data_IF_540833130672
#
_entry.id   IF_540833130672
#
_cell.length_a   1.000
_cell.length_b   1.000
_cell.length_c   1.000
_cell.angle_alpha   90.00
_cell.angle_beta   90.00
_cell.angle_gamma   90.00
#
_symmetry.space_group_name_H-M   'P 1'
#
loop_
_entity.id
_entity.type
_entity.pdbx_description
1 polymer ?
#
# COMPACT_ATOMS: atom_id res chain seq x y z
N UNK A 1 -28.83 66.85 43.17
CA UNK A 1 -29.12 65.66 43.12
C UNK A 1 -28.76 64.84 41.77
N UNK A 2 -28.22 63.35 42.03
CA UNK A 2 -27.40 62.83 40.94
C UNK A 2 -28.68 62.21 39.94
N UNK A 3 -28.02 63.00 38.86
CA UNK A 3 -28.63 61.84 37.46
C UNK A 3 -27.44 61.86 36.36
N UNK A 4 -27.05 60.18 36.92
CA UNK A 4 -26.34 59.50 36.16
C UNK A 4 -26.80 59.42 35.12
N UNK A 5 -26.34 59.86 33.82
CA UNK A 5 -26.39 58.80 32.34
C UNK A 5 -25.64 58.08 31.91
N UNK A 6 -25.87 56.94 31.87
CA UNK A 6 -25.07 55.95 31.94
C UNK A 6 -24.62 56.42 30.12
N UNK A 7 -23.28 56.76 29.66
CA UNK A 7 -23.48 56.81 28.21
C UNK A 7 -23.04 55.08 27.51
N UNK A 8 -23.88 54.80 26.92
CA UNK A 8 -24.05 53.45 25.90
C UNK A 8 -22.98 53.36 24.92
N UNK A 9 -21.69 52.89 25.29
CA UNK A 9 -20.52 52.43 24.09
C UNK A 9 -21.64 51.56 23.59
N UNK A 10 -21.93 52.09 22.01
CA UNK A 10 -22.06 51.27 21.13
C UNK A 10 -20.55 50.38 21.12
N UNK A 11 -20.25 49.63 21.44
CA UNK A 11 -18.92 49.05 20.63
C UNK A 11 -19.62 47.79 20.37
N UNK A 12 -19.14 47.95 18.71
CA UNK A 12 -19.63 47.06 17.26
C UNK A 12 -18.68 45.29 18.59
N UNK A 13 -19.73 44.61 18.43
CA UNK A 13 -19.40 43.43 18.65
C UNK A 13 -18.66 42.96 17.60
N UNK A 14 -17.66 42.50 17.33
CA UNK A 14 -17.21 41.90 16.21
C UNK A 14 -17.38 40.71 16.11
N UNK A 15 -18.47 40.22 16.00
CA UNK A 15 -18.41 38.43 15.46
C UNK A 15 -17.72 38.38 14.76
N UNK A 16 -16.46 38.42 14.84
CA UNK A 16 -16.05 37.18 14.26
C UNK A 16 -16.38 35.77 14.45
N UNK A 17 -17.28 35.83 13.45
CA UNK A 17 -17.32 33.94 13.33
C UNK A 17 -16.08 33.43 12.78
N UNK A 18 -15.33 32.45 13.56
CA UNK A 18 -14.13 32.25 13.27
C UNK A 18 -14.91 30.84 12.36
N UNK A 19 -15.06 31.03 11.42
CA UNK A 19 -15.33 29.62 10.74
C UNK A 19 -14.38 28.64 11.22
N UNK A 20 -14.23 27.74 11.55
CA UNK A 20 -13.47 26.62 11.72
C UNK A 20 -14.12 25.78 11.57
N UNK A 21 -14.24 24.99 10.10
CA UNK A 21 -14.89 23.83 9.61
C UNK A 21 -13.71 23.22 9.98
N UNK A 22 -13.55 22.36 11.14
CA UNK A 22 -13.16 21.24 11.46
C UNK A 22 -12.97 20.18 10.11
N UNK A 23 -12.03 19.85 9.84
CA UNK A 23 -11.21 18.59 8.53
C UNK A 23 -12.43 17.90 8.85
N UNK A 24 -13.70 17.19 7.60
CA UNK A 24 -14.55 16.08 7.74
C UNK A 24 -13.74 15.00 8.38
N UNK A 25 -12.66 14.61 7.56
CA UNK A 25 -11.74 13.43 7.79
C UNK A 25 -10.98 13.79 9.20
N UNK A 26 -10.79 14.35 9.68
CA UNK A 26 -10.57 14.77 11.17
C UNK A 26 -11.70 14.04 11.96
N UNK A 27 -13.02 14.86 11.86
CA UNK A 27 -14.06 14.63 12.69
C UNK A 27 -14.61 13.15 12.73
N UNK A 28 -14.34 11.90 11.42
CA UNK A 28 -14.35 10.88 11.76
C UNK A 28 -13.41 10.06 12.20
N UNK A 29 -11.98 10.35 11.83
CA UNK A 29 -10.76 10.08 12.77
C UNK A 29 -11.18 10.00 14.24
N UNK A 30 -11.65 11.05 15.28
CA UNK A 30 -11.91 11.56 15.96
C UNK A 30 -13.04 10.48 16.44
N UNK A 31 -13.86 10.41 15.49
CA UNK A 31 -15.12 9.54 16.37
C UNK A 31 -14.94 8.09 16.07
N UNK A 32 -13.78 7.48 15.24
CA UNK A 32 -13.09 6.19 15.74
C UNK A 32 -12.86 5.93 16.52
N UNK A 33 -11.97 7.12 16.88
CA UNK A 33 -11.06 6.98 18.57
C UNK A 33 -11.94 6.99 19.53
N UNK A 34 -12.68 7.82 19.73
CA UNK A 34 -13.88 7.41 20.92
C UNK A 34 -14.51 6.45 21.09
N UNK A 35 -15.16 5.74 19.73
CA UNK A 35 -15.31 4.43 19.42
C UNK A 35 -14.49 2.99 20.38
N UNK A 36 -13.21 3.56 19.91
CA UNK A 36 -11.80 2.29 20.25
C UNK A 36 -11.98 2.69 21.73
N UNK A 37 -11.97 3.79 22.46
CA UNK A 37 -11.57 4.14 23.76
C UNK A 37 -13.44 3.68 24.54
N UNK A 38 -14.04 3.31 23.92
CA UNK A 38 -15.50 3.36 24.54
C UNK A 38 -15.47 1.70 24.75
N UNK A 39 -15.38 1.13 23.85
CA UNK A 39 -15.28 -0.40 23.44
C UNK A 39 -13.86 -1.24 24.47
N UNK A 40 -12.95 -0.47 24.45
CA UNK A 40 -11.91 -1.00 25.55
C UNK A 40 -11.19 -2.27 25.28
N UNK A 41 -12.08 -2.61 23.60
CA UNK A 41 -10.88 -3.78 23.34
C UNK A 41 -10.94 -3.87 21.70
N UNK A 42 -10.18 -4.40 20.86
CA UNK A 42 -10.37 -4.00 19.60
C UNK A 42 -10.13 -5.87 19.10
N UNK A 43 -11.01 -5.71 17.96
CA UNK A 43 -11.19 -7.32 17.43
C UNK A 43 -10.24 -7.63 16.39
N UNK A 44 -9.36 -8.41 15.93
CA UNK A 44 -8.60 -8.68 14.64
C UNK A 44 -8.65 -8.26 13.76
N UNK A 45 -10.66 -8.35 13.10
CA UNK A 45 -10.96 -8.13 11.90
C UNK A 45 -11.02 -6.11 12.21
N UNK A 46 -10.98 -5.84 13.44
CA UNK A 46 -10.93 -4.05 13.80
C UNK A 46 -9.64 -3.79 13.34
N UNK A 47 -8.82 -4.37 14.02
CA UNK A 47 -7.14 -3.84 13.92
C UNK A 47 -6.86 -4.32 12.82
N UNK A 48 -7.14 -5.40 11.63
CA UNK A 48 -6.89 -5.34 10.98
C UNK A 48 -7.17 -4.33 9.91
N UNK A 49 -8.24 -3.68 9.75
CA UNK A 49 -9.21 -2.50 9.43
C UNK A 49 -7.97 -0.84 9.56
N UNK A 50 -7.82 -1.44 10.76
CA UNK A 50 -7.20 -0.02 11.30
C UNK A 50 -5.23 -0.31 10.42
N UNK A 51 -4.65 -0.97 10.14
CA UNK A 51 -3.65 -1.64 10.36
C UNK A 51 -3.69 -1.31 8.04
N UNK A 52 -4.89 -1.59 7.84
CA UNK A 52 -4.91 -0.68 6.44
C UNK A 52 -4.73 0.38 6.15
N UNK A 53 -5.59 1.14 6.95
CA UNK A 53 -4.77 2.54 7.16
C UNK A 53 -4.35 3.02 7.17
N UNK A 54 -3.30 2.72 8.34
CA UNK A 54 -1.86 2.97 8.75
C UNK A 54 -0.88 2.77 7.04
N UNK A 55 -1.35 1.20 6.33
CA UNK A 55 -0.38 0.84 5.09
C UNK A 55 -0.72 2.59 4.36
N UNK A 56 -1.85 3.41 4.63
CA UNK A 56 -2.13 3.92 3.26
C UNK A 56 -1.48 5.47 3.58
N UNK A 57 -1.74 5.31 4.96
CA UNK A 57 -1.03 6.44 5.23
C UNK A 57 0.81 7.04 5.27
N UNK A 58 1.18 5.70 5.58
CA UNK A 58 2.76 5.35 5.91
C UNK A 58 3.43 6.13 4.77
N UNK A 59 3.64 7.42 4.46
CA UNK A 59 4.86 7.45 3.66
C UNK A 59 5.86 7.26 3.73
N UNK A 60 6.43 6.56 4.71
CA UNK A 60 7.38 5.58 4.95
C UNK A 60 7.46 4.37 4.43
N UNK A 61 6.36 3.90 4.07
CA UNK A 61 6.68 2.01 2.89
C UNK A 61 7.67 2.34 2.38
N UNK A 62 8.10 3.05 2.26
CA UNK A 62 9.57 3.08 1.05
C UNK A 62 9.50 3.07 -0.41
N UNK A 63 8.50 3.56 -0.99
CA UNK A 63 7.81 3.94 -2.09
C UNK A 63 7.88 5.54 -2.35
N UNK A 64 7.34 6.32 -1.68
CA UNK A 64 7.70 8.07 -1.61
C UNK A 64 9.14 8.13 -1.74
N UNK A 65 9.85 7.29 -1.18
CA UNK A 65 11.58 7.55 -1.26
C UNK A 65 12.18 7.30 -2.00
N UNK A 66 11.82 6.30 -2.92
CA UNK A 66 12.08 5.67 -3.85
C UNK A 66 12.49 6.10 -5.31
N UNK A 67 13.36 7.22 -5.30
CA UNK A 67 14.08 8.68 -6.02
C UNK A 67 14.23 8.62 -7.43
N UNK A 68 12.86 9.01 -7.84
CA UNK A 68 12.59 8.76 -9.16
C UNK A 68 13.73 8.35 -10.59
N UNK A 69 15.04 9.32 -10.70
CA UNK A 69 16.06 9.52 -11.38
C UNK A 69 16.65 8.34 -11.06
N UNK A 70 16.86 6.91 -10.13
CA UNK A 70 17.87 6.33 -9.87
C UNK A 70 16.86 5.31 -9.73
N UNK A 71 15.82 4.75 -10.01
CA UNK A 71 14.45 3.46 -9.59
C UNK A 71 15.24 2.02 -10.82
N UNK A 72 16.35 1.63 -10.16
CA UNK A 72 16.17 0.32 -10.32
C UNK A 72 15.42 -0.41 -10.83
N UNK A 73 14.47 -0.98 -11.65
CA UNK A 73 13.46 -2.10 -11.96
C UNK A 73 13.99 -3.42 -12.32
N UNK A 74 12.86 -4.27 -11.80
CA UNK A 74 13.32 -5.98 -11.90
C UNK A 74 14.01 -6.09 -13.63
N UNK A 75 13.25 -4.97 -14.87
CA UNK A 75 14.08 -5.59 -16.16
C UNK A 75 15.68 -4.94 -16.33
N UNK A 76 16.22 -4.31 -15.65
CA UNK A 76 17.45 -3.40 -15.70
C UNK A 76 18.67 -3.68 -14.87
N UNK A 77 18.08 -5.12 -14.10
CA UNK A 77 19.32 -6.10 -13.25
C UNK A 77 19.51 -6.90 -14.18
N UNK A 78 21.01 -7.23 -13.55
CA UNK A 78 21.69 -8.53 -14.10
C UNK A 78 21.31 -9.64 -14.14
N UNK A 79 20.87 -9.72 -12.78
CA UNK A 79 20.44 -11.04 -11.68
C UNK A 79 18.84 -10.48 -11.21
N UNK A 80 17.88 -11.25 -11.28
CA UNK A 80 17.18 -10.72 -10.71
C UNK A 80 16.70 -11.39 -8.86
N UNK A 81 15.99 -11.15 -8.10
CA UNK A 81 16.14 -11.58 -6.82
C UNK A 81 15.91 -13.01 -7.38
N UNK A 82 16.39 -13.94 -6.42
CA UNK A 82 16.47 -15.50 -6.04
C UNK A 82 15.92 -15.83 -5.21
N UNK A 83 14.50 -16.16 -5.58
CA UNK A 83 13.85 -16.99 -4.47
C UNK A 83 14.19 -18.08 -4.38
N UNK A 84 14.00 -19.09 -3.10
CA UNK A 84 14.29 -20.38 -2.35
C UNK A 84 13.44 -20.97 -3.40
N UNK A 85 14.57 -22.13 -3.73
CA UNK A 85 14.27 -23.19 -4.97
C UNK A 85 14.36 -22.44 -6.82
N UNK A 86 14.88 -21.25 -6.88
CA UNK A 86 15.45 -21.10 -8.25
C UNK A 86 17.06 -20.79 -8.38
N UNK A 87 17.53 -21.44 -7.14
CA UNK A 87 19.33 -21.26 -7.14
C UNK A 87 19.94 -22.15 -8.60
N UNK A 88 20.88 -21.60 -9.08
CA UNK A 88 22.14 -22.68 -9.93
C UNK A 88 20.82 -22.89 -11.44
N UNK A 89 20.43 -21.57 -11.82
CA UNK A 89 19.30 -21.75 -12.82
C UNK A 89 20.12 -20.58 -13.89
N UNK A 90 19.88 -20.48 -14.67
CA UNK A 90 20.37 -19.44 -16.17
C UNK A 90 19.70 -18.02 -15.58
N UNK A 91 19.99 -17.21 -16.15
CA UNK A 91 19.17 -15.59 -15.65
C UNK A 91 18.20 -15.57 -16.46
N UNK A 92 17.59 -16.67 -17.55
CA UNK A 92 16.50 -16.80 -18.23
C UNK A 92 15.38 -17.41 -17.40
N UNK A 93 16.26 -18.48 -16.80
CA UNK A 93 15.42 -19.09 -16.32
C UNK A 93 14.89 -19.03 -14.72
N UNK A 94 16.00 -18.45 -14.05
CA UNK A 94 15.85 -18.19 -12.66
C UNK A 94 14.68 -16.49 -12.77
N UNK A 95 14.49 -15.82 -13.92
CA UNK A 95 13.14 -14.87 -14.33
C UNK A 95 11.99 -15.66 -13.99
N UNK A 96 11.97 -16.58 -15.25
CA UNK A 96 10.75 -17.11 -15.03
C UNK A 96 10.65 -18.23 -13.88
N UNK A 97 11.33 -18.65 -13.14
CA UNK A 97 11.41 -19.36 -11.94
C UNK A 97 10.79 -18.40 -10.60
N UNK A 98 11.51 -17.05 -10.13
CA UNK A 98 10.94 -16.26 -9.40
C UNK A 98 9.81 -15.72 -10.08
N UNK A 99 9.04 -15.55 -10.91
CA UNK A 99 7.91 -15.20 -11.57
C UNK A 99 6.82 -15.55 -11.10
N UNK A 100 6.83 -16.99 -11.28
CA UNK A 100 6.31 -18.53 -11.20
C UNK A 100 6.25 -18.98 -9.75
N UNK A 101 7.13 -18.72 -8.83
CA UNK A 101 7.16 -18.78 -7.34
C UNK A 101 6.25 -17.58 -6.58
N UNK A 102 6.35 -16.45 -7.22
CA UNK A 102 6.03 -15.11 -6.59
C UNK A 102 4.23 -15.37 -7.01
N UNK A 103 3.89 -15.63 -8.12
CA UNK A 103 2.54 -15.87 -8.53
C UNK A 103 1.67 -17.05 -7.65
N UNK A 104 2.51 -18.21 -7.94
CA UNK A 104 2.06 -19.47 -6.98
C UNK A 104 2.00 -19.18 -5.69
N UNK A 105 2.81 -18.54 -4.63
CA UNK A 105 2.79 -17.59 -3.17
C UNK A 105 1.70 -16.68 -3.06
N UNK A 106 1.67 -15.92 -4.01
CA UNK A 106 0.32 -14.74 -4.37
C UNK A 106 -1.04 -15.75 -4.02
N UNK A 107 -1.43 -16.69 -4.75
CA UNK A 107 -2.08 -16.56 -5.58
C UNK A 107 -2.60 -17.94 -4.33
N UNK A 108 -1.61 -18.73 -3.66
CA UNK A 108 -2.06 -19.41 -2.40
C UNK A 108 -2.32 -19.00 -0.87
N UNK A 109 -1.53 -17.59 -0.63
CA UNK A 109 -1.68 -16.70 0.17
C UNK A 109 -2.95 -16.27 0.16
N UNK A 110 -3.63 -15.85 -0.68
CA UNK A 110 -4.83 -14.75 -1.00
C UNK A 110 -6.16 -15.47 -0.64
N UNK A 111 -6.84 -14.98 0.17
CA UNK A 111 -7.97 -15.32 0.64
C UNK A 111 -9.54 -14.48 -0.37
N UNK A 112 -9.45 -15.81 -1.12
CA UNK A 112 -10.66 -15.70 -2.75
C UNK A 112 -12.06 -14.72 -1.51
N UNK A 113 -12.48 -15.11 -0.65
CA UNK A 113 -13.82 -14.49 0.03
C UNK A 113 -13.65 -12.83 0.25
N UNK A 114 -12.73 -12.78 0.29
CA UNK A 114 -12.71 -11.19 0.19
C UNK A 114 -13.06 -10.68 -1.24
N UNK A 115 -12.83 -11.25 -2.35
CA UNK A 115 -13.03 -10.97 -3.69
C UNK A 115 -14.77 -11.20 -3.96
N UNK A 116 -15.10 -12.62 -3.56
CA UNK A 116 -16.40 -13.14 -3.57
C UNK A 116 -17.76 -12.55 -3.36
N UNK A 117 -17.08 -11.76 -1.61
CA UNK A 117 -17.90 -11.12 -1.14
C UNK A 117 -18.63 -9.58 -1.63
N UNK A 118 -17.23 -9.10 -2.75
CA UNK A 118 -17.47 -7.85 -3.53
C UNK A 118 -18.63 -8.24 -4.46
N UNK A 119 -19.30 -9.26 -4.61
CA UNK A 119 -20.00 -10.17 -5.60
C UNK A 119 -19.92 -9.50 -7.34
N UNK A 120 -18.82 -9.10 -7.68
CA UNK A 120 -18.31 -8.56 -8.81
C UNK A 120 -18.87 -9.27 -10.43
N UNK A 121 -19.70 -8.79 -11.09
CA UNK A 121 -19.85 -9.35 -11.88
C UNK A 121 -19.00 -9.57 -13.56
N UNK A 122 -17.97 -8.79 -13.19
CA UNK A 122 -16.46 -8.88 -14.26
C UNK A 122 -15.33 -9.43 -13.41
N UNK A 123 -14.70 -10.04 -13.69
CA UNK A 123 -13.01 -9.75 -12.58
C UNK A 123 -12.22 -8.35 -13.17
N UNK A 124 -11.97 -7.70 -12.35
CA UNK A 124 -11.51 -6.38 -11.86
C UNK A 124 -9.86 -6.97 -12.24
N UNK A 125 -9.03 -5.40 -12.07
CA UNK A 125 -7.61 -5.65 -12.18
C UNK A 125 -6.88 -4.63 -11.59
N UNK A 126 -6.29 -4.66 -10.74
CA UNK A 126 -5.02 -4.13 -9.84
C UNK A 126 -3.80 -4.19 -10.00
N UNK A 127 -3.39 -2.96 -9.79
CA UNK A 127 -1.66 -3.07 -9.73
C UNK A 127 -0.73 -2.65 -8.00
N UNK A 128 -0.05 -3.72 -8.00
CA UNK A 128 0.93 -3.73 -6.77
C UNK A 128 2.40 -3.86 -7.06
N UNK A 129 2.67 -2.75 -6.33
CA UNK A 129 4.12 -3.03 -6.46
C UNK A 129 4.83 -2.63 -5.31
N UNK A 130 5.99 -3.28 -5.61
CA UNK A 130 6.90 -3.34 -4.05
C UNK A 130 8.17 -3.25 -4.48
N UNK A 131 9.44 -2.96 -3.46
CA UNK A 131 10.35 -3.11 -3.50
C UNK A 131 10.73 -4.60 -2.69
N UNK A 132 11.92 -5.28 -3.35
CA UNK A 132 12.88 -6.16 -2.81
C UNK A 132 14.20 -5.13 -2.30
N UNK A 133 14.55 -4.88 -1.00
CA UNK A 133 15.74 -4.51 -1.17
C UNK A 133 17.18 -4.78 -1.41
N UNK A 134 18.71 -4.39 -0.97
CA UNK A 134 19.49 -4.75 -0.90
C UNK A 134 20.00 -5.91 0.07
N UNK A 135 18.85 -6.29 0.94
CA UNK A 135 18.97 -7.84 1.72
C UNK A 135 17.91 -8.38 1.38
N UNK A 136 17.42 -8.21 0.32
CA UNK A 136 16.20 -9.45 0.41
C UNK A 136 14.64 -8.79 0.98
N UNK A 137 14.38 -8.28 1.34
CA UNK A 137 13.06 -8.10 2.12
C UNK A 137 12.21 -6.98 1.14
N UNK A 138 11.13 -7.29 1.76
CA UNK A 138 10.01 -6.56 0.78
C UNK A 138 9.77 -5.50 1.25
N UNK A 139 9.72 -4.06 0.97
CA UNK A 139 9.40 -2.94 1.28
C UNK A 139 8.73 -2.16 0.00
N UNK A 140 8.24 -1.34 0.52
CA UNK A 140 7.81 -0.41 -0.42
C UNK A 140 6.67 -0.84 -0.99
N UNK A 141 5.49 -1.10 -0.47
CA UNK A 141 4.33 -1.57 -0.70
C UNK A 141 3.40 -0.89 -1.31
N UNK A 142 3.00 -0.99 -2.71
CA UNK A 142 1.60 0.08 -2.70
C UNK A 142 0.66 -0.42 -3.64
N UNK A 143 -0.35 -0.52 -3.31
CA UNK A 143 -1.26 -0.96 -4.25
C UNK A 143 -2.62 -0.05 -4.87
N UNK A 144 -2.94 0.28 -6.43
CA UNK A 144 -3.29 1.53 -6.63
C UNK A 144 -4.62 0.70 -7.20
N UNK A 145 -5.89 1.59 -7.32
CA UNK A 145 -6.92 1.47 -8.17
C UNK A 145 -7.91 0.21 -7.63
N UNK A 146 -8.02 0.03 -6.27
CA UNK A 146 -9.01 -0.88 -5.45
C UNK A 146 -10.01 -0.73 -4.75
N UNK A 147 -10.96 -1.39 -4.33
CA UNK A 147 -11.35 -1.19 -2.99
C UNK A 147 -10.44 -1.91 -1.86
N UNK A 148 -10.76 -1.12 -0.97
CA UNK A 148 -9.74 -1.07 0.67
C UNK A 148 -9.67 -2.60 1.01
N UNK A 149 -10.74 -3.63 0.88
CA UNK A 149 -10.62 -4.94 0.82
C UNK A 149 -9.44 -5.27 0.61
N UNK A 150 -9.56 -5.29 -0.98
CA UNK A 150 -8.91 -5.96 -1.71
C UNK A 150 -6.99 -5.48 -1.64
N UNK A 151 -6.53 -4.15 -1.73
CA UNK A 151 -5.95 -3.36 -1.09
C UNK A 151 -5.41 -4.09 -0.08
N UNK A 152 -6.36 -4.13 1.44
CA UNK A 152 -5.88 -5.23 2.41
C UNK A 152 -5.38 -6.20 2.37
N UNK A 153 -6.07 -6.97 1.58
CA UNK A 153 -5.47 -8.71 2.11
C UNK A 153 -4.06 -8.55 0.72
N UNK A 154 -4.12 -7.52 -0.37
CA UNK A 154 -2.76 -7.71 -1.31
C UNK A 154 -1.91 -7.26 -0.29
N UNK A 155 -1.73 -6.53 0.17
CA UNK A 155 -0.82 -6.18 1.01
C UNK A 155 -0.31 -7.20 2.30
N UNK A 156 -1.14 -7.58 3.10
CA UNK A 156 -1.40 -8.75 3.63
C UNK A 156 -0.66 -10.07 3.53
N UNK A 157 -0.92 -10.48 2.07
CA UNK A 157 -0.36 -11.53 1.26
C UNK A 157 1.28 -11.18 1.17
N UNK A 158 1.33 -9.97 0.59
CA UNK A 158 3.31 -9.32 0.23
C UNK A 158 3.95 -9.40 1.54
N UNK A 159 3.60 -8.95 2.62
CA UNK A 159 4.10 -8.90 4.04
C UNK A 159 4.53 -10.29 4.58
N UNK A 160 3.56 -11.56 4.13
CA UNK A 160 3.96 -12.58 4.20
C UNK A 160 5.15 -13.48 3.16
N UNK A 161 5.41 -12.48 2.16
CA UNK A 161 6.73 -13.26 1.41
C UNK A 161 7.96 -13.54 2.57
N UNK A 162 8.85 -14.62 1.64
CA UNK A 162 9.55 -15.29 2.61
C UNK A 162 11.06 -14.29 2.14
N UNK A 163 11.94 -13.49 2.75
CA UNK A 163 13.40 -13.01 2.22
C UNK A 163 14.11 -13.61 1.36
N UNK A 164 14.48 -12.88 0.10
CA UNK A 164 15.12 -13.48 -0.67
C UNK A 164 16.03 -13.02 -1.04
N UNK A 165 17.29 -13.86 -2.21
CA UNK A 165 18.31 -13.35 -2.26
C UNK A 165 18.13 -11.86 -2.86
N UNK A 166 18.95 -10.95 -3.21
CA UNK A 166 18.65 -9.69 -3.40
C UNK A 166 19.35 -9.54 -5.12
N UNK A 167 18.56 -8.48 -5.34
CA UNK A 167 19.21 -8.17 -7.34
C UNK A 167 20.60 -8.27 -7.07
N UNK A 168 21.26 -8.62 -8.22
CA UNK A 168 22.48 -8.20 -8.46
C UNK A 168 23.04 -7.07 -9.85
N UNK A 169 23.72 -6.39 -9.93
CA UNK A 169 23.57 -5.31 -10.91
C UNK A 169 25.40 -4.49 -10.89
N UNK A 170 25.91 -4.79 -11.80
CA UNK A 170 27.26 -4.28 -11.94
C UNK A 170 28.28 -5.10 -10.57
N UNK A 171 27.89 -6.57 -10.54
CA UNK A 171 28.49 -7.47 -9.08
C UNK A 171 27.93 -6.93 -7.61
N UNK A 172 27.09 -6.46 -7.57
CA UNK A 172 26.19 -5.51 -6.47
C UNK A 172 24.98 -5.94 -5.92
N UNK A 173 24.92 -5.87 -4.90
CA UNK A 173 23.34 -6.26 -4.74
C UNK A 173 22.54 -5.01 -4.41
N UNK A 174 21.69 -4.85 -5.04
CA UNK A 174 20.78 -3.65 -5.74
C UNK A 174 19.25 -3.39 -5.17
N UNK A 175 18.63 -2.64 -4.33
CA UNK A 175 17.72 -2.26 -4.27
C UNK A 175 16.46 -2.67 -5.44
N UNK A 176 15.34 -3.36 -5.65
CA UNK A 176 14.91 -3.19 -7.09
C UNK A 176 13.29 -3.17 -6.87
N UNK A 177 12.43 -2.26 -7.71
CA UNK A 177 11.29 -2.21 -8.17
C UNK A 177 10.94 -3.56 -8.81
N UNK A 178 9.51 -3.89 -8.21
CA UNK A 178 8.87 -4.86 -8.50
C UNK A 178 7.71 -4.59 -9.00
N UNK A 179 6.43 -4.95 -9.68
CA UNK A 179 5.32 -5.32 -10.10
C UNK A 179 4.60 -6.06 -10.37
N UNK A 180 3.40 -6.04 -9.90
CA UNK A 180 2.40 -7.45 -10.82
C UNK A 180 0.98 -6.80 -10.62
N UNK A 181 0.44 -7.37 -11.62
CA UNK A 181 -0.57 -7.28 -12.22
C UNK A 181 -1.74 -8.31 -11.23
N UNK A 182 -2.22 -8.23 -10.50
CA UNK A 182 -3.47 -8.98 -9.84
C UNK A 182 -4.97 -8.62 -10.45
N UNK A 183 -5.53 -9.54 -10.88
CA UNK A 183 -7.32 -9.89 -11.50
C UNK A 183 -7.46 -10.85 -10.45
N UNK A 184 -8.77 -9.88 -9.84
CA UNK A 184 -9.84 -10.47 -8.94
C UNK A 184 -11.07 -10.84 -9.85
N UNK A 185 -11.81 -11.88 -9.16
CA UNK A 185 -13.27 -11.78 -9.51
C UNK A 185 -13.79 -12.96 -9.08
N UNK A 186 -14.30 -14.43 -9.38
CA UNK A 186 -14.41 -15.73 -8.80
C UNK A 186 -13.28 -16.21 -8.77
N UNK A 187 -12.09 -15.95 -9.39
CA UNK A 187 -11.10 -16.20 -9.12
C UNK A 187 -9.61 -15.52 -8.94
N UNK A 188 -8.19 -15.77 -8.79
CA UNK A 188 -7.51 -15.22 -8.91
C UNK A 188 -6.34 -15.37 -9.89
N UNK A 189 -5.89 -14.33 -10.42
CA UNK A 189 -4.37 -14.30 -11.78
C UNK A 189 -3.80 -13.55 -11.27
N UNK A 190 -3.02 -13.84 -11.48
CA UNK A 190 -1.39 -13.15 -10.97
C UNK A 190 -0.25 -13.04 -12.52
N UNK A 191 -0.25 -11.90 -13.18
CA UNK A 191 0.49 -11.67 -13.91
C UNK A 191 1.87 -10.95 -13.25
N UNK A 192 2.40 -11.37 -13.05
CA UNK A 192 4.01 -10.87 -12.82
C UNK A 192 4.42 -10.11 -13.71
N UNK A 193 4.05 -8.76 -13.89
CA UNK A 193 4.73 -7.81 -14.52
C UNK A 193 6.07 -7.10 -14.26
N UNK A 194 6.87 -7.13 -15.03
CA UNK A 194 8.26 -6.47 -14.80
C UNK A 194 7.47 -5.43 -15.40
N UNK A 195 7.82 -3.68 -14.63
CA UNK A 195 7.55 -2.78 -14.85
C UNK A 195 7.32 -2.73 -16.82
N UNK A 196 5.87 -2.30 -17.46
CA UNK A 196 6.08 -2.19 -18.81
C UNK A 196 7.23 -0.79 -19.20
N UNK A 197 8.33 -1.62 -20.22
CA UNK A 197 8.91 -0.75 -20.84
C UNK A 197 8.07 1.19 -20.68
N UNK A 198 9.13 2.16 -20.01
CA UNK A 198 8.69 3.64 -20.60
C UNK A 198 7.86 3.21 -21.94
N UNK A 199 7.01 3.68 -22.78
CA UNK A 199 7.06 3.40 -23.96
C UNK A 199 7.84 4.89 -24.87
N UNK A 200 8.70 4.19 -25.29
CA UNK A 200 9.97 4.74 -26.15
C UNK A 200 9.06 5.79 -26.81
N UNK A 201 10.13 7.29 -25.64
CA UNK A 201 9.19 8.42 -26.27
C UNK A 201 9.06 8.27 -28.03
#
# INVERSE_FOLDING_TARGET
MKKLIPLLLFIPLVIFGQNNTESELIMKINAVQQQVMAQGNITKEEEQAMLSLCSIMSHDDGLANYNSDNRMILKDVEIVPVYDGCEELSEEETKKCFNNKISTFIKREFNLNVSKDLNLSEPKQVDAFFIINENGNLTGMKVRDSEVTIQSEILRVLRKMPIMKPAIHNGKSVSVLCSIIVKYGNEIEIDAVYIPERPND
#
